data_IF_876631540632
#
_entry.id   IF_876631540632
#
_cell.length_a   1.000
_cell.length_b   1.000
_cell.length_c   1.000
_cell.angle_alpha   90.00
_cell.angle_beta   90.00
_cell.angle_gamma   90.00
#
_symmetry.space_group_name_H-M   'P 1'
#
loop_
_entity.id
_entity.type
_entity.pdbx_description
1 polymer ?
#
# COMPACT_ATOMS: atom_id res chain seq x y z
N UNK A 1 23.46 7.18 26.70
CA UNK A 1 22.02 8.27 26.01
C UNK A 1 20.90 7.26 26.29
N UNK A 2 19.99 8.25 26.54
CA UNK A 2 18.90 7.85 26.71
C UNK A 2 17.71 7.98 25.68
N UNK A 3 17.75 6.35 24.93
CA UNK A 3 16.87 6.76 23.63
C UNK A 3 15.55 7.52 23.68
N UNK A 4 15.44 8.63 23.28
CA UNK A 4 14.54 9.11 23.04
C UNK A 4 13.15 9.02 22.28
N UNK A 5 13.89 8.31 21.38
CA UNK A 5 12.49 7.87 20.24
C UNK A 5 11.35 7.45 21.14
N UNK A 6 10.57 8.04 20.34
CA UNK A 6 8.95 7.95 20.93
C UNK A 6 8.41 6.69 20.37
N UNK A 7 8.85 6.09 19.15
CA UNK A 7 8.38 4.71 18.48
C UNK A 7 8.70 3.55 19.88
N UNK A 8 9.36 3.68 21.04
CA UNK A 8 9.54 2.86 21.64
C UNK A 8 8.90 2.56 22.69
N UNK A 9 7.57 3.47 23.09
CA UNK A 9 6.57 3.92 24.25
C UNK A 9 5.97 2.36 24.19
N UNK A 10 5.46 1.75 24.94
CA UNK A 10 4.71 0.90 25.15
C UNK A 10 2.94 1.20 24.70
N UNK A 11 2.70 0.08 24.21
CA UNK A 11 1.43 -0.47 24.19
C UNK A 11 0.89 -0.93 25.35
N UNK A 12 -0.28 -0.82 25.75
CA UNK A 12 -0.84 -1.27 27.86
C UNK A 12 0.05 -2.32 28.08
N UNK A 13 0.37 -1.91 29.87
CA UNK A 13 0.79 -3.02 30.88
C UNK A 13 0.60 -4.83 30.14
N UNK A 14 1.62 -5.38 29.95
CA UNK A 14 1.55 -6.47 29.41
C UNK A 14 2.11 -6.72 28.03
N UNK A 15 2.00 -6.34 27.13
CA UNK A 15 2.87 -6.34 25.78
C UNK A 15 4.16 -6.33 25.36
N UNK A 16 4.68 -7.18 24.71
CA UNK A 16 5.89 -6.94 24.37
C UNK A 16 6.57 -5.65 23.44
N UNK A 17 7.04 -5.45 23.99
CA UNK A 17 7.79 -3.94 23.16
C UNK A 17 8.12 -4.52 21.99
N UNK A 18 8.06 -4.06 20.65
CA UNK A 18 8.80 -3.40 19.21
C UNK A 18 10.08 -2.93 19.35
N UNK A 19 10.86 -3.80 19.72
CA UNK A 19 12.47 -3.05 19.87
C UNK A 19 13.34 -2.80 18.92
N UNK A 20 12.52 -3.93 18.23
CA UNK A 20 12.92 -3.57 16.41
C UNK A 20 12.50 -2.84 15.55
N UNK A 21 11.01 -1.97 15.53
CA UNK A 21 11.19 -1.62 14.89
C UNK A 21 11.86 0.12 14.19
N UNK A 22 12.03 0.86 14.89
CA UNK A 22 13.12 1.56 14.63
C UNK A 22 13.98 1.12 13.54
N UNK A 23 14.63 -0.10 13.46
CA UNK A 23 15.69 -1.04 12.55
C UNK A 23 14.75 -1.15 11.14
N UNK A 24 13.62 -2.02 11.50
CA UNK A 24 12.59 -2.52 10.54
C UNK A 24 12.46 -1.27 9.23
N UNK A 25 11.66 0.23 10.09
CA UNK A 25 11.39 0.69 9.36
C UNK A 25 12.16 1.47 8.52
N UNK A 26 13.69 1.84 8.41
CA UNK A 26 14.58 1.88 8.00
C UNK A 26 15.06 1.07 7.00
N UNK A 27 14.98 -0.02 7.72
CA UNK A 27 14.71 -1.35 6.32
C UNK A 27 14.35 -1.15 5.31
N UNK A 28 12.64 -0.77 5.79
CA UNK A 28 11.51 -1.07 4.94
C UNK A 28 12.09 0.41 3.65
N UNK A 29 12.34 1.39 4.44
CA UNK A 29 12.39 2.82 3.57
C UNK A 29 13.70 2.41 2.62
N UNK A 30 14.81 2.13 3.31
CA UNK A 30 16.29 1.32 2.39
C UNK A 30 15.59 0.47 1.41
N UNK A 31 14.47 -0.74 1.32
CA UNK A 31 13.83 -1.18 0.00
C UNK A 31 13.01 -0.12 -0.68
N UNK A 32 12.57 1.13 -0.13
CA UNK A 32 11.23 1.95 -1.19
C UNK A 32 12.80 2.52 -2.07
N UNK A 33 13.83 2.60 -1.19
CA UNK A 33 14.80 3.75 -2.01
C UNK A 33 15.66 3.02 -3.25
N UNK A 34 15.32 1.81 -2.96
CA UNK A 34 16.53 0.43 -4.16
C UNK A 34 15.29 0.33 -5.42
N UNK A 35 13.92 1.18 -5.68
CA UNK A 35 13.62 1.59 -7.12
C UNK A 35 13.42 2.56 -7.64
N UNK A 36 14.72 3.46 -6.53
CA UNK A 36 15.23 5.02 -7.90
C UNK A 36 16.01 4.47 -8.52
N UNK A 37 15.63 4.61 -9.75
CA UNK A 37 16.83 4.13 -10.83
C UNK A 37 16.84 3.15 -11.41
N UNK A 38 15.60 2.30 -10.94
CA UNK A 38 15.32 0.91 -11.10
C UNK A 38 13.79 0.32 -11.20
N UNK A 39 13.41 -0.12 -11.92
CA UNK A 39 12.18 -0.70 -12.79
C UNK A 39 12.17 -1.44 -13.25
N UNK A 40 11.64 -2.64 -12.70
CA UNK A 40 11.41 -3.99 -14.06
C UNK A 40 11.51 -3.85 -15.67
N UNK A 41 12.15 -5.20 -15.77
CA UNK A 41 12.09 -5.53 -16.87
C UNK A 41 10.94 -6.13 -17.49
N UNK A 42 10.73 -5.79 -18.47
CA UNK A 42 9.68 -6.83 -19.12
C UNK A 42 9.68 -7.74 -19.14
N UNK A 43 10.87 -8.53 -19.05
CA UNK A 43 10.81 -10.36 -18.53
C UNK A 43 10.15 -10.79 -17.11
N UNK A 44 10.95 -9.71 -16.25
CA UNK A 44 10.64 -9.77 -14.83
C UNK A 44 9.27 -9.87 -14.41
N UNK A 45 8.52 -8.37 -15.43
CA UNK A 45 6.54 -8.26 -15.00
C UNK A 45 6.43 -9.48 -15.88
N UNK A 46 6.72 -10.24 -16.95
CA UNK A 46 5.94 -12.03 -17.28
C UNK A 46 5.39 -11.30 -18.45
N UNK A 47 5.00 -11.69 -19.66
CA UNK A 47 4.23 -11.45 -20.85
C UNK A 47 2.88 -11.70 -20.80
N UNK A 48 2.60 -12.67 -20.04
CA UNK A 48 0.94 -12.63 -19.75
C UNK A 48 0.82 -12.66 -18.62
N UNK A 49 1.63 -11.79 -17.82
CA UNK A 49 0.85 -11.26 -16.54
C UNK A 49 -0.26 -10.05 -16.31
N UNK A 50 -1.42 -10.18 -15.66
CA UNK A 50 -2.15 -9.12 -15.70
C UNK A 50 -1.76 -7.80 -14.78
N UNK A 51 -0.91 -8.00 -14.03
CA UNK A 51 -0.41 -7.33 -13.12
C UNK A 51 0.81 -7.82 -12.17
N UNK A 52 1.84 -7.14 -11.91
CA UNK A 52 3.43 -7.61 -10.76
C UNK A 52 2.79 -7.16 -9.89
N UNK A 53 3.52 -7.76 -8.52
CA UNK A 53 3.19 -6.81 -7.29
C UNK A 53 4.04 -7.36 -6.45
N UNK A 54 4.51 -6.52 -5.15
CA UNK A 54 5.27 -6.86 -3.86
C UNK A 54 4.67 -6.72 -2.84
N UNK A 55 4.10 -7.22 -1.69
CA UNK A 55 4.01 -7.75 -0.50
C UNK A 55 4.66 -6.61 0.41
N UNK A 56 4.11 -5.88 1.37
CA UNK A 56 4.91 -5.41 2.10
C UNK A 56 5.71 -5.99 3.14
N UNK A 57 7.63 -5.41 2.55
CA UNK A 57 8.20 -6.74 2.97
C UNK A 57 8.92 -6.14 4.85
N UNK A 58 7.78 -6.44 5.30
CA UNK A 58 7.79 -6.72 6.53
C UNK A 58 6.58 -7.90 7.46
N UNK A 59 7.21 -8.09 8.79
CA UNK A 59 6.11 -9.01 9.60
C UNK A 59 4.65 -8.39 10.14
N UNK A 60 3.82 -9.30 9.91
CA UNK A 60 2.60 -8.80 10.53
C UNK A 60 2.10 -8.37 11.87
N UNK A 61 3.15 -8.90 12.28
CA UNK A 61 3.22 -8.47 14.14
C UNK A 61 3.92 -7.45 14.39
N UNK A 62 4.66 -6.12 13.18
CA UNK A 62 5.13 -5.25 13.43
C UNK A 62 3.85 -4.15 12.96
N UNK A 63 2.85 -4.09 12.14
CA UNK A 63 1.90 -2.95 11.24
C UNK A 63 0.36 -3.87 11.54
N UNK A 64 0.42 -4.90 12.22
CA UNK A 64 -1.07 -5.40 12.93
C UNK A 64 -0.93 -5.99 14.57
N UNK A 65 0.34 -6.06 14.80
CA UNK A 65 0.61 -6.79 16.12
C UNK A 65 -0.24 -5.88 17.23
N UNK A 66 -0.63 -6.32 18.49
CA UNK A 66 -1.00 -5.26 19.73
C UNK A 66 -0.19 -4.04 20.44
N UNK A 67 0.91 -4.48 20.14
CA UNK A 67 1.96 -3.57 20.04
C UNK A 67 2.28 -2.15 18.99
N UNK A 68 1.14 -2.44 17.76
CA UNK A 68 1.79 -1.48 16.68
C UNK A 68 1.04 -0.04 17.28
N UNK A 69 1.61 1.11 16.45
CA UNK A 69 0.85 2.18 16.57
C UNK A 69 0.48 3.07 15.04
N UNK A 70 -0.08 3.83 15.32
CA UNK A 70 -0.57 4.60 14.20
C UNK A 70 0.58 5.23 13.39
N UNK A 71 1.68 5.77 13.90
CA UNK A 71 2.82 6.40 13.09
C UNK A 71 3.81 5.03 12.87
N UNK A 72 3.95 3.55 13.47
CA UNK A 72 4.19 2.73 12.98
C UNK A 72 3.82 2.13 11.42
N UNK A 73 2.34 2.41 11.17
CA UNK A 73 1.51 2.27 10.34
C UNK A 73 2.08 3.39 9.33
N UNK A 74 2.02 4.51 9.63
CA UNK A 74 2.09 5.49 8.98
C UNK A 74 3.51 5.75 8.13
N UNK A 75 4.36 4.83 8.59
CA UNK A 75 5.94 4.60 8.50
C UNK A 75 5.92 3.64 7.41
N UNK A 76 5.16 2.97 7.61
CA UNK A 76 4.78 1.66 6.45
C UNK A 76 4.14 2.11 5.44
N UNK A 77 3.37 2.39 5.90
CA UNK A 77 2.44 3.40 4.22
C UNK A 77 3.53 4.35 3.82
N UNK A 78 4.05 5.42 4.39
CA UNK A 78 4.65 6.29 3.68
C UNK A 78 5.85 4.93 2.84
N UNK A 79 6.20 4.24 2.97
CA UNK A 79 7.80 3.47 2.83
C UNK A 79 7.00 3.11 1.12
N UNK A 80 5.63 2.48 1.68
CA UNK A 80 4.90 2.13 0.14
C UNK A 80 4.71 2.83 -0.78
N UNK A 81 4.59 4.11 -0.06
CA UNK A 81 4.30 5.60 -1.34
C UNK A 81 5.22 5.51 -1.74
N UNK A 82 6.29 5.91 -1.15
CA UNK A 82 7.65 6.11 -1.86
C UNK A 82 8.17 5.35 -2.91
N UNK A 83 8.22 3.78 -2.72
CA UNK A 83 8.41 3.18 -3.57
C UNK A 83 7.73 3.22 -4.60
N UNK A 84 5.85 3.22 -4.81
CA UNK A 84 5.49 3.80 -5.82
C UNK A 84 6.11 4.90 -6.67
N UNK A 85 6.24 6.15 -6.16
CA UNK A 85 6.68 7.04 -6.68
C UNK A 85 8.31 6.84 -7.59
N UNK A 86 9.28 6.17 -6.49
CA UNK A 86 10.34 5.78 -7.39
C UNK A 86 10.12 5.04 -8.67
N UNK A 87 9.17 4.12 -8.52
CA UNK A 87 9.39 3.27 -9.82
C UNK A 87 8.36 4.04 -10.68
N UNK A 88 7.30 4.91 -10.23
CA UNK A 88 6.40 5.85 -11.48
C UNK A 88 7.83 6.76 -12.03
N UNK A 89 8.69 7.55 -11.51
CA UNK A 89 10.02 8.39 -11.95
C UNK A 89 10.95 7.43 -12.76
N UNK A 90 11.57 6.34 -12.46
CA UNK A 90 11.77 4.80 -12.98
C UNK A 90 11.77 4.43 -14.22
N UNK A 91 10.29 4.37 -14.40
CA UNK A 91 9.57 3.94 -15.84
C UNK A 91 10.49 4.45 -16.77
N UNK A 92 10.69 3.38 -17.72
CA UNK A 92 11.15 3.68 -19.05
C UNK A 92 9.90 3.98 -19.83
N UNK A 93 10.41 4.67 -20.72
CA UNK A 93 9.48 5.07 -21.89
C UNK A 93 9.12 4.17 -23.02
N UNK A 94 9.19 2.76 -22.89
CA UNK A 94 9.08 1.95 -23.42
C UNK A 94 8.09 1.15 -22.49
N UNK A 95 7.75 1.40 -21.48
CA UNK A 95 6.89 0.59 -20.41
C UNK A 95 5.48 1.61 -19.93
N UNK A 96 5.74 2.79 -20.80
CA UNK A 96 4.83 4.19 -20.52
C UNK A 96 3.08 3.41 -20.05
N UNK A 97 2.70 2.33 -20.47
CA UNK A 97 1.51 1.69 -20.61
C UNK A 97 1.43 0.95 -19.04
N UNK A 98 2.57 0.14 -18.36
CA UNK A 98 2.42 -0.34 -17.22
C UNK A 98 2.04 0.81 -15.81
N UNK A 99 0.45 0.56 -15.74
CA UNK A 99 0.20 1.90 -14.56
C UNK A 99 0.56 0.69 -12.87
N UNK A 100 1.52 2.07 -12.46
CA UNK A 100 2.14 1.96 -10.93
C UNK A 100 1.17 2.44 -10.01
N UNK A 101 0.66 1.70 -9.02
CA UNK A 101 0.36 1.81 -7.71
C UNK A 101 0.68 1.17 -6.59
N UNK A 102 0.60 1.92 -5.22
CA UNK A 102 0.67 0.98 -3.99
C UNK A 102 -0.91 0.98 -3.19
N UNK A 103 -0.94 -0.51 -2.51
CA UNK A 103 -2.73 -0.15 -1.77
C UNK A 103 -2.03 -0.71 -0.60
N UNK A 104 -2.86 0.46 0.48
CA UNK A 104 -2.84 0.00 1.74
C UNK A 104 -4.12 0.17 2.55
N UNK A 105 -4.42 -1.27 2.98
CA UNK A 105 -5.11 -1.96 3.45
C UNK A 105 -5.79 -1.69 4.73
N UNK A 106 -7.05 -1.31 5.18
CA UNK A 106 -7.39 -1.26 6.28
C UNK A 106 -8.63 -2.40 6.93
N UNK A 107 -8.50 -3.00 7.51
CA UNK A 107 -7.39 -2.93 9.21
C UNK A 107 -6.49 -3.83 8.42
N UNK A 108 -6.48 -4.67 7.68
CA UNK A 108 -5.44 -5.60 7.30
C UNK A 108 -3.82 -4.98 6.71
N UNK A 109 -3.64 -4.23 7.19
CA UNK A 109 -2.51 -3.79 6.51
C UNK A 109 -1.25 -4.55 5.90
N UNK A 110 -1.21 -5.69 6.57
CA UNK A 110 0.01 -6.37 5.85
C UNK A 110 -0.28 -7.69 4.84
N UNK A 111 -1.65 -7.04 4.40
CA UNK A 111 -1.69 -7.41 2.93
C UNK A 111 -1.75 -6.39 1.90
N UNK A 112 -1.17 -5.07 2.21
CA UNK A 112 -0.61 -3.94 1.87
C UNK A 112 0.64 -4.56 0.56
N UNK A 113 0.70 -3.64 -0.43
CA UNK A 113 1.67 -4.05 -1.54
C UNK A 113 1.86 -2.94 -2.33
N UNK A 114 3.14 -3.03 -3.67
CA UNK A 114 2.61 -2.29 -4.75
C UNK A 114 2.35 -3.20 -5.68
N UNK A 115 1.74 -2.60 -6.58
CA UNK A 115 1.08 -3.12 -7.90
C UNK A 115 1.21 -2.63 -9.41
N UNK A 116 1.86 -3.06 -10.07
CA UNK A 116 2.42 -2.94 -11.33
C UNK A 116 1.30 -3.44 -12.37
N UNK A 117 -0.02 -2.74 -12.88
CA UNK A 117 -0.82 -3.34 -13.63
C UNK A 117 -0.16 -3.37 -15.20
N UNK A 118 -0.21 -4.36 -16.04
CA UNK A 118 0.15 -4.42 -17.29
C UNK A 118 -1.33 -4.60 -17.91
N UNK A 119 -2.62 -4.51 -17.74
CA UNK A 119 -4.28 -4.82 -17.94
C UNK A 119 -4.64 -3.91 -16.77
N UNK A 120 -5.27 -2.72 -17.46
CA UNK A 120 -6.26 -1.63 -17.23
C UNK A 120 -7.75 -2.28 -16.66
N UNK A 121 -8.24 -2.97 -17.17
CA UNK A 121 -9.70 -3.51 -17.06
C UNK A 121 -9.32 -4.53 -15.49
N UNK A 122 -7.78 -5.38 -15.67
CA UNK A 122 -7.87 -5.52 -14.10
C UNK A 122 -7.23 -4.96 -13.08
N UNK A 123 -7.01 -3.43 -13.29
CA UNK A 123 -6.98 -2.18 -12.13
C UNK A 123 -8.50 -1.82 -12.14
N UNK A 124 -9.04 -1.09 -12.78
CA UNK A 124 -10.55 -0.76 -13.15
C UNK A 124 -11.41 -2.04 -12.06
N UNK A 125 -11.01 -3.28 -12.04
CA UNK A 125 -11.44 -4.26 -11.12
C UNK A 125 -11.45 -4.33 -9.34
N UNK A 126 -10.58 -3.33 -9.19
CA UNK A 126 -10.25 -3.20 -7.86
C UNK A 126 -10.55 -1.89 -7.26
N UNK A 127 -11.07 -0.66 -8.10
CA UNK A 127 -11.35 0.61 -7.82
C UNK A 127 -12.00 1.05 -8.70
N UNK A 128 -12.81 0.28 -9.67
CA UNK A 128 -14.65 1.01 -9.97
C UNK A 128 -15.46 0.47 -9.08
N UNK A 129 -16.65 1.04 -8.50
CA UNK A 129 -17.62 0.46 -7.97
C UNK A 129 -18.75 -0.13 -8.58
N UNK A 130 -18.92 -1.06 -7.82
CA UNK A 130 -19.52 -2.33 -8.66
C UNK A 130 -21.42 -2.10 -8.01
N UNK A 131 -21.93 -2.41 -9.23
CA UNK A 131 -23.45 -2.56 -9.43
C UNK A 131 -24.19 -2.59 -8.25
N UNK A 132 -23.72 -4.02 -7.58
CA UNK A 132 -24.27 -4.65 -6.27
C UNK A 132 -23.72 -4.47 -4.96
N UNK A 133 -23.34 -3.13 -5.31
CA UNK A 133 -22.65 -1.91 -4.55
C UNK A 133 -21.42 -2.67 -2.98
N UNK A 134 -20.93 -3.90 -3.94
CA UNK A 134 -19.64 -4.58 -2.79
C UNK A 134 -18.62 -3.72 -2.75
N UNK A 135 -18.12 -3.05 -3.69
CA UNK A 135 -17.35 -2.06 -4.30
C UNK A 135 -17.55 -0.90 -3.77
N UNK A 136 -16.85 0.11 -2.97
CA UNK A 136 -18.06 1.23 -3.55
C UNK A 136 -16.71 2.61 -3.31
N UNK A 137 -16.43 3.77 -3.84
CA UNK A 137 -15.47 4.47 -3.69
C UNK A 137 -15.61 5.69 -2.24
N UNK A 138 -14.90 5.86 -1.58
CA UNK A 138 -14.53 6.69 -0.52
C UNK A 138 -13.90 8.24 -0.82
N UNK A 139 -15.22 8.57 -0.36
CA UNK A 139 -14.51 10.32 -1.69
C UNK A 139 -15.36 11.23 -0.12
N UNK A 140 -15.47 10.72 1.02
CA UNK A 140 -16.26 11.26 2.61
C UNK A 140 -14.39 12.05 2.96
N UNK A 141 -13.76 10.89 2.70
CA UNK A 141 -12.34 11.05 3.53
C UNK A 141 -10.92 10.62 3.18
N UNK A 142 -10.09 11.24 3.61
CA UNK A 142 -8.59 11.13 2.69
C UNK A 142 -7.64 10.69 3.76
N UNK A 143 -7.42 9.29 3.28
CA UNK A 143 -6.49 8.61 4.54
C UNK A 143 -5.19 9.17 4.28
N UNK A 144 -3.90 9.78 3.49
CA UNK A 144 -3.13 10.69 3.39
C UNK A 144 -3.55 12.17 4.25
N UNK A 145 -4.57 12.53 4.28
CA UNK A 145 -4.96 13.87 5.14
C UNK A 145 -4.85 13.40 6.56
N UNK A 146 -5.78 12.04 7.03
CA UNK A 146 -5.78 11.49 8.74
C UNK A 146 -4.17 11.09 9.05
N UNK A 147 -3.84 10.43 8.13
CA UNK A 147 -2.46 9.98 8.36
C UNK A 147 -1.56 11.14 8.00
N UNK A 148 -1.20 11.65 7.89
CA UNK A 148 -0.44 13.08 7.30
C UNK A 148 0.99 12.14 6.06
N UNK A 149 -0.06 11.48 5.44
CA UNK A 149 0.90 10.57 4.48
C UNK A 149 1.53 12.31 3.29
N UNK A 150 2.69 11.75 3.26
CA UNK A 150 3.35 12.82 2.13
C UNK A 150 3.20 11.78 0.40
N UNK A 151 2.29 12.80 0.22
CA UNK A 151 2.12 12.28 -1.88
C UNK A 151 3.05 13.29 -2.52
N UNK A 152 4.32 12.25 -2.60
CA UNK A 152 5.17 12.90 -3.85
C UNK A 152 4.28 13.12 -5.40
N UNK A 153 5.23 13.91 -5.87
CA UNK A 153 4.57 14.36 -7.34
C UNK A 153 4.47 13.42 -8.65
N UNK A 154 3.30 13.40 -9.04
CA UNK A 154 2.55 12.41 -9.72
C UNK A 154 1.85 10.75 -9.07
N UNK A 155 2.09 10.80 -7.63
CA UNK A 155 1.54 10.07 -6.66
C UNK A 155 -0.30 10.87 -6.05
N UNK A 156 -1.71 10.17 -6.52
CA UNK A 156 -2.54 10.41 -6.71
C UNK A 156 -3.12 9.45 -5.14
N UNK A 157 -4.38 9.77 -4.71
CA UNK A 157 -4.85 8.69 -3.57
C UNK A 157 -5.83 8.54 -4.34
N UNK A 158 -6.63 7.13 -3.85
CA UNK A 158 -8.19 6.94 -4.34
C UNK A 158 -8.53 5.73 -3.00
N UNK A 159 -9.23 6.31 -2.61
CA UNK A 159 -9.71 5.13 -1.44
C UNK A 159 -11.26 4.47 -1.91
N UNK A 160 -11.01 2.84 -1.37
CA UNK A 160 -12.31 2.21 -2.45
C UNK A 160 -12.90 1.57 -0.85
N UNK A 161 -13.90 0.97 -0.53
CA UNK A 161 -14.89 0.32 0.39
C UNK A 161 -15.18 -1.19 -0.51
N UNK A 162 -14.81 -2.38 0.15
CA UNK A 162 -15.53 -3.39 0.48
C UNK A 162 -15.99 -4.26 1.27
N UNK A 163 -17.30 -4.16 0.92
CA UNK A 163 -18.22 -4.88 1.97
C UNK A 163 -19.04 -6.19 0.79
N UNK A 164 -18.01 -7.54 1.13
CA UNK A 164 -18.83 -8.65 0.63
C UNK A 164 -19.19 -9.68 1.88
N UNK A 165 -20.77 -9.81 1.76
CA UNK A 165 -21.42 -10.51 2.72
C UNK A 165 -21.06 -11.39 2.70
N UNK A 166 -21.38 -11.96 4.04
CA UNK A 166 -20.67 -13.54 4.09
C UNK A 166 -21.29 -14.78 3.33
N UNK A 167 -21.36 -15.86 2.86
CA UNK A 167 -22.58 -17.17 2.68
C UNK A 167 -22.18 -18.09 3.31
N UNK A 168 -22.70 -19.48 2.98
CA UNK A 168 -22.26 -20.27 3.91
C UNK A 168 -20.59 -20.99 3.50
N UNK A 169 -19.98 -20.39 2.83
CA UNK A 169 -18.33 -20.92 1.93
C UNK A 169 -17.59 -20.14 2.82
N UNK A 170 -18.06 -18.91 2.72
CA UNK A 170 -16.53 -17.83 3.22
C UNK A 170 -17.35 -16.84 4.28
N UNK A 171 -16.72 -16.39 5.00
CA UNK A 171 -17.34 -15.34 5.94
C UNK A 171 -16.78 -13.50 5.74
N UNK A 172 -17.21 -13.71 4.66
CA UNK A 172 -17.34 -12.43 3.59
C UNK A 172 -16.26 -11.77 4.27
N UNK A 173 -15.96 -10.18 3.16
CA UNK A 173 -14.94 -9.39 3.92
C UNK A 173 -15.34 -7.90 3.81
N UNK A 174 -15.10 -7.05 4.69
CA UNK A 174 -15.20 -5.79 5.18
C UNK A 174 -13.55 -5.23 5.44
N UNK A 175 -13.60 -4.53 4.61
CA UNK A 175 -11.80 -3.47 4.07
C UNK A 175 -12.19 -2.36 3.39
N UNK A 176 -11.38 -1.49 3.87
CA UNK A 176 -10.89 -0.44 2.77
C UNK A 176 -9.60 -0.76 2.22
N UNK A 177 -9.51 -0.52 0.96
CA UNK A 177 -8.41 -0.67 0.05
C UNK A 177 -8.04 1.19 -0.35
N UNK A 178 -6.85 2.02 0.59
CA UNK A 178 -6.44 3.00 -0.68
C UNK A 178 -5.28 2.84 -1.27
N UNK A 179 -5.74 3.55 -2.38
CA UNK A 179 -4.46 3.31 -3.53
C UNK A 179 -3.79 4.34 -3.52
N UNK A 180 -2.49 4.69 -3.76
CA UNK A 180 -1.56 5.57 -4.41
C UNK A 180 -1.33 5.23 -5.84
N UNK A 181 -0.41 6.35 -5.76
CA UNK A 181 0.18 6.12 -7.09
C UNK A 181 -0.67 6.79 -8.69
N UNK A 182 -0.93 6.02 -9.61
CA UNK A 182 -1.12 6.38 -10.90
C UNK A 182 -2.81 5.79 -10.85
N UNK A 183 -3.43 7.29 -10.17
CA UNK A 183 -5.29 6.15 -9.81
C UNK A 183 -5.95 6.97 -10.62
N UNK A 184 -5.71 7.57 -11.03
CA UNK A 184 -6.77 8.22 -12.66
C UNK A 184 -7.28 7.39 -13.49
N UNK A 185 -8.49 7.50 -13.88
CA UNK A 185 -8.86 6.94 -15.07
C UNK A 185 -8.14 7.50 -15.96
N UNK A 186 -7.68 6.43 -16.93
CA UNK A 186 -7.00 6.71 -18.17
C UNK A 186 -7.87 6.53 -18.95
N UNK A 187 -8.10 7.91 -19.84
CA UNK A 187 -9.24 8.22 -20.62
C UNK A 187 -8.30 7.83 -22.16
N UNK A 188 -8.41 6.50 -22.69
CA UNK A 188 -8.05 6.59 -24.23
C UNK A 188 -9.08 7.30 -25.04
#
# INVERSE_FOLDING_TARGET
MRNRDAITRPGTRGEKKLRDAPRRLRDLQHWADCFSGAFPSPEELGSQARYWNYKVPTRAGLIEGPATTLRIQRACAQSLISACANLIQSRPASQATVRVTCCIAQPGMFSSEICLYLDEAYFQGHVASTADGQVTAITSRSLSAEWQLVLPQGVEERGVQVSIPPTDHDDGLEQEYWFYGEVADRRW
#
